data_IF_377785573887
#
_entry.id   IF_377785573887
#
_cell.length_a   1.000
_cell.length_b   1.000
_cell.length_c   1.000
_cell.angle_alpha   90.00
_cell.angle_beta   90.00
_cell.angle_gamma   90.00
#
_symmetry.space_group_name_H-M   'P 1'
#
loop_
_entity.id
_entity.type
_entity.pdbx_description
1 polymer ?
#
# COMPACT_ATOMS: atom_id res chain seq x y z
N UNK A 1 6.77 12.83 -20.52
CA UNK A 1 8.57 12.44 -19.98
C UNK A 1 9.14 10.84 -20.13
N UNK A 2 10.16 10.87 -20.98
CA UNK A 2 10.69 9.44 -20.53
C UNK A 2 11.48 9.95 -19.72
N UNK A 3 11.40 9.59 -18.63
CA UNK A 3 12.12 9.41 -17.38
C UNK A 3 13.22 8.36 -17.14
N UNK A 4 14.67 9.07 -17.47
CA UNK A 4 16.02 7.79 -17.68
C UNK A 4 15.95 7.76 -16.43
N UNK A 5 15.70 7.19 -15.46
CA UNK A 5 15.97 6.56 -14.09
C UNK A 5 17.31 5.61 -14.25
N UNK A 6 18.23 5.71 -13.75
CA UNK A 6 19.38 4.82 -13.85
C UNK A 6 19.08 3.32 -12.98
N UNK A 7 17.60 3.69 -12.14
CA UNK A 7 17.22 2.17 -10.74
C UNK A 7 15.96 3.14 -10.75
N UNK A 8 14.93 1.92 -10.59
CA UNK A 8 13.35 2.61 -10.08
C UNK A 8 13.14 1.40 -9.36
N UNK A 9 11.97 1.68 -8.23
CA UNK A 9 11.24 0.45 -7.82
C UNK A 9 10.36 0.67 -8.33
N UNK A 10 9.32 -0.49 -8.93
CA UNK A 10 7.96 -0.58 -9.25
C UNK A 10 6.94 -1.16 -8.10
N UNK A 11 5.94 -0.44 -7.80
CA UNK A 11 5.11 -0.67 -6.19
C UNK A 11 3.88 -1.15 -6.90
N UNK A 12 3.43 -2.73 -6.50
CA UNK A 12 1.93 -3.57 -6.87
C UNK A 12 1.62 -2.48 -6.29
N UNK A 13 0.03 -2.12 -6.60
CA UNK A 13 -0.76 -1.79 -6.30
C UNK A 13 -2.02 -2.98 -5.62
N UNK A 14 -2.33 -3.49 -6.57
CA UNK A 14 -3.10 -4.80 -6.76
C UNK A 14 -2.09 -5.86 -5.79
N UNK A 15 -0.87 -5.77 -4.86
CA UNK A 15 -0.51 -6.82 -4.39
C UNK A 15 -0.80 -5.98 -2.79
N UNK A 16 -0.87 -4.69 -2.68
CA UNK A 16 -1.20 -3.65 -1.61
C UNK A 16 -2.43 -3.94 -0.84
N UNK A 17 -3.71 -4.04 -2.26
CA UNK A 17 -4.68 -4.69 -2.09
C UNK A 17 -4.98 -6.06 -1.25
N UNK A 18 -4.95 -7.17 -2.28
CA UNK A 18 -5.05 -8.53 -1.50
C UNK A 18 -3.69 -8.20 -0.13
N UNK A 19 -3.19 -7.84 0.25
CA UNK A 19 -2.53 -8.40 1.56
C UNK A 19 -3.57 -7.52 2.62
N UNK A 20 -4.05 -6.39 2.38
CA UNK A 20 -4.99 -5.94 3.03
C UNK A 20 -6.47 -6.47 3.20
N UNK A 21 -6.38 -6.78 2.32
CA UNK A 21 -7.69 -7.69 2.14
C UNK A 21 -7.50 -9.18 3.30
N UNK A 22 -6.37 -9.96 2.90
CA UNK A 22 -5.93 -10.99 4.02
C UNK A 22 -5.85 -10.61 5.45
N UNK A 23 -5.12 -9.56 5.55
CA UNK A 23 -5.31 -9.03 7.16
C UNK A 23 -6.47 -9.25 7.75
N UNK A 24 -7.89 -8.29 6.66
CA UNK A 24 -8.88 -7.82 6.88
C UNK A 24 -9.74 -9.20 7.31
N UNK A 25 -9.68 -10.22 6.89
CA UNK A 25 -10.00 -11.75 6.85
C UNK A 25 -9.41 -12.06 8.20
N UNK A 26 -8.57 -12.21 8.96
CA UNK A 26 -8.01 -12.49 9.74
C UNK A 26 -8.24 -11.43 10.95
N UNK A 27 -8.60 -10.55 10.91
CA UNK A 27 -8.43 -9.46 12.19
C UNK A 27 -10.24 -9.23 12.63
N UNK A 28 -11.00 -9.84 11.65
CA UNK A 28 -12.66 -10.18 11.74
C UNK A 28 -13.20 -8.74 12.17
N UNK A 29 -13.87 -8.63 12.86
CA UNK A 29 -15.07 -7.10 13.44
C UNK A 29 -14.49 -6.19 14.13
N UNK A 30 -12.74 -6.46 14.28
CA UNK A 30 -12.08 -4.89 14.58
C UNK A 30 -11.56 -4.21 13.24
N UNK A 31 -11.33 -3.23 14.10
CA UNK A 31 -11.12 -2.16 13.28
C UNK A 31 -9.53 -2.32 12.54
N UNK A 32 -9.09 -1.82 10.92
CA UNK A 32 -7.63 -2.17 10.86
C UNK A 32 -7.36 -0.42 10.59
N UNK A 33 -5.73 -0.47 10.90
CA UNK A 33 -5.19 0.60 10.52
C UNK A 33 -4.03 0.28 10.07
N UNK A 34 -3.80 0.79 8.66
CA UNK A 34 -2.12 0.71 8.05
C UNK A 34 -1.34 1.39 8.37
N UNK A 35 -0.41 1.16 8.72
CA UNK A 35 1.09 2.14 9.16
C UNK A 35 1.63 2.14 8.12
N UNK A 36 1.47 3.76 7.38
CA UNK A 36 2.03 4.28 6.07
C UNK A 36 3.37 4.90 7.20
N UNK A 37 4.04 4.43 8.13
CA UNK A 37 4.96 5.33 8.59
C UNK A 37 6.45 5.18 7.84
N UNK A 38 7.30 6.04 7.45
CA UNK A 38 8.77 6.08 6.99
C UNK A 38 8.43 5.88 5.47
N UNK A 39 7.82 6.71 4.74
CA UNK A 39 6.89 6.66 3.81
C UNK A 39 6.49 5.39 2.88
N UNK A 40 5.56 4.75 3.62
CA UNK A 40 5.13 3.63 3.36
C UNK A 40 6.69 2.22 3.56
N UNK A 41 7.02 2.42 4.03
CA UNK A 41 8.25 2.16 4.53
C UNK A 41 9.40 2.03 3.34
N UNK A 42 9.22 2.82 2.70
CA UNK A 42 9.93 3.35 1.14
C UNK A 42 9.11 2.86 0.06
N UNK A 43 7.71 2.43 -0.21
CA UNK A 43 6.74 2.47 -0.84
C UNK A 43 6.44 3.79 -1.50
N UNK A 44 6.62 4.46 -0.99
CA UNK A 44 5.70 5.69 -0.93
C UNK A 44 4.15 5.94 -0.49
N UNK A 45 4.57 7.30 0.32
CA UNK A 45 3.42 7.23 1.54
C UNK A 45 1.89 7.50 1.09
N UNK A 46 2.09 8.22 -0.12
CA UNK A 46 0.59 8.80 -0.68
C UNK A 46 0.02 7.68 -1.60
N UNK A 47 0.35 7.31 -2.74
CA UNK A 47 0.08 5.95 -3.05
C UNK A 47 -0.18 5.02 -2.75
N UNK A 48 0.25 4.17 -1.72
CA UNK A 48 -0.07 3.33 -0.90
C UNK A 48 -0.95 3.80 0.33
N UNK A 49 -1.09 5.09 0.53
CA UNK A 49 -2.50 5.13 1.86
C UNK A 49 -3.73 5.71 0.72
N UNK A 50 -3.54 5.98 -0.48
CA UNK A 50 -4.41 5.72 -1.21
C UNK A 50 -4.85 4.48 -1.59
N UNK A 51 -4.22 3.92 -2.37
CA UNK A 51 -4.62 1.97 -2.56
C UNK A 51 -5.12 1.62 -1.23
N UNK A 52 -4.88 1.81 0.13
CA UNK A 52 -5.62 1.20 1.29
C UNK A 52 -6.74 1.78 1.95
N UNK A 53 -6.93 3.23 1.20
CA UNK A 53 -7.86 3.67 1.57
C UNK A 53 -9.36 3.37 1.25
N UNK A 54 -9.19 2.47 0.28
CA UNK A 54 -10.47 2.15 -0.50
C UNK A 54 -10.76 0.88 -0.18
N UNK A 55 -10.36 0.12 0.42
CA UNK A 55 -11.42 -0.56 1.40
C UNK A 55 -12.21 -0.38 2.27
N UNK A 56 -13.60 -1.01 1.73
CA UNK A 56 -14.77 -0.98 2.48
C UNK A 56 -14.63 -2.48 2.82
#
# INVERSE_FOLDING_TARGET
MTDTHRCWVEIDCGALRHNAQVARERIGGAEMLAVVKANAYGHGMIGVAETLAIEV
#
